data_IF_440030367326
#
_entry.id   IF_440030367326
#
_cell.length_a   1.000
_cell.length_b   1.000
_cell.length_c   1.000
_cell.angle_alpha   90.00
_cell.angle_beta   90.00
_cell.angle_gamma   90.00
#
_symmetry.space_group_name_H-M   'P 1'
#
loop_
_entity.id
_entity.type
_entity.pdbx_description
1 polymer ?
#
# COMPACT_ATOMS: atom_id res chain seq x y z
N UNK A 1 6.41 -0.42 45.44
CA UNK A 1 7.81 0.09 44.87
C UNK A 1 6.98 -0.08 43.33
N UNK A 2 6.53 1.04 42.93
CA UNK A 2 5.99 1.20 41.14
C UNK A 2 7.20 1.24 40.42
N UNK A 3 7.27 0.23 39.60
CA UNK A 3 8.27 0.64 38.16
C UNK A 3 7.40 1.28 37.30
N UNK A 4 7.88 2.84 37.00
CA UNK A 4 7.68 3.20 35.87
C UNK A 4 8.27 3.02 35.21
N UNK A 5 8.13 2.06 34.38
CA UNK A 5 8.67 1.85 32.76
C UNK A 5 8.64 2.88 31.97
N UNK A 6 9.40 3.36 31.78
CA UNK A 6 10.28 4.78 31.02
C UNK A 6 10.04 4.16 29.63
N UNK A 7 8.88 4.77 28.96
CA UNK A 7 8.89 4.47 27.73
C UNK A 7 10.25 5.02 27.11
N UNK A 8 11.43 4.38 26.49
CA UNK A 8 12.25 4.33 25.65
C UNK A 8 11.92 4.96 24.09
N UNK A 9 12.38 5.64 23.80
CA UNK A 9 12.05 6.06 21.82
C UNK A 9 12.51 4.57 21.52
N UNK A 10 12.08 4.46 20.73
CA UNK A 10 12.03 3.45 19.43
C UNK A 10 11.92 4.45 18.01
N UNK A 11 12.71 4.90 17.18
CA UNK A 11 12.62 5.72 16.12
C UNK A 11 12.46 4.68 14.87
N UNK A 12 11.78 4.98 14.19
CA UNK A 12 11.79 3.90 13.05
C UNK A 12 11.95 5.22 11.52
N UNK A 13 12.77 4.73 10.64
CA UNK A 13 12.62 5.38 9.56
C UNK A 13 12.50 4.82 8.56
N UNK A 14 11.81 5.29 7.40
CA UNK A 14 11.25 4.54 6.15
C UNK A 14 11.31 5.09 4.89
N UNK A 15 12.23 4.71 4.27
CA UNK A 15 11.41 5.68 2.31
C UNK A 15 11.18 3.62 1.58
N UNK A 16 9.86 4.35 0.67
CA UNK A 16 9.50 3.96 0.18
C UNK A 16 9.61 4.57 -1.86
N UNK A 17 10.36 3.45 -2.64
CA UNK A 17 10.37 4.16 -3.97
C UNK A 17 10.34 2.62 -5.04
N UNK A 18 9.31 3.14 -5.55
CA UNK A 18 9.41 2.32 -7.16
C UNK A 18 8.84 1.16 -6.53
N UNK A 19 7.73 0.86 -5.77
CA UNK A 19 7.24 -0.62 -5.25
C UNK A 19 8.44 -1.37 -4.07
N UNK A 20 9.39 -0.30 -3.71
CA UNK A 20 10.13 -1.05 -2.57
C UNK A 20 10.36 -0.49 -1.46
N UNK A 21 9.83 -0.58 -0.05
CA UNK A 21 10.26 -0.60 0.91
C UNK A 21 11.67 -0.69 1.85
N UNK A 22 12.70 0.69 2.22
CA UNK A 22 13.52 0.26 2.98
C UNK A 22 13.20 0.50 4.44
N UNK A 23 13.99 0.33 5.55
CA UNK A 23 13.69 0.75 6.54
C UNK A 23 14.56 0.85 7.79
N UNK A 24 14.94 1.84 8.66
CA UNK A 24 15.80 0.90 9.84
C UNK A 24 15.16 1.81 11.19
N UNK A 25 15.28 1.22 12.21
CA UNK A 25 15.21 1.83 13.55
C UNK A 25 15.84 1.69 14.78
N UNK A 26 15.96 2.81 15.67
CA UNK A 26 16.85 2.94 16.62
C UNK A 26 16.27 2.23 17.91
N UNK A 27 16.35 1.71 18.74
CA UNK A 27 15.86 1.18 19.96
C UNK A 27 16.86 1.66 20.92
N UNK A 28 16.56 2.98 21.62
CA UNK A 28 17.01 3.45 22.60
C UNK A 28 17.21 2.72 24.13
N UNK A 29 16.54 1.80 24.20
CA UNK A 29 16.62 0.70 25.42
C UNK A 29 17.96 -0.20 25.51
N UNK A 30 18.14 -0.62 24.19
CA UNK A 30 19.15 -1.29 23.83
C UNK A 30 20.35 -0.64 23.08
N UNK A 31 20.18 0.70 22.50
CA UNK A 31 21.23 1.20 21.83
C UNK A 31 21.79 0.68 20.22
N UNK A 32 21.20 -0.12 19.86
CA UNK A 32 20.61 -1.07 18.85
C UNK A 32 20.09 -0.55 17.56
N UNK A 33 20.65 0.07 16.12
CA UNK A 33 20.08 -0.04 15.18
C UNK A 33 19.70 -1.58 14.23
N UNK A 34 18.32 -1.55 13.70
CA UNK A 34 18.06 -2.51 13.28
C UNK A 34 17.34 -1.94 11.37
N UNK A 35 18.12 -2.63 10.64
CA UNK A 35 18.21 -2.56 9.38
C UNK A 35 17.13 -3.46 8.61
N UNK A 36 16.60 -3.23 7.90
CA UNK A 36 15.38 -4.02 7.10
C UNK A 36 15.66 -3.53 5.49
N UNK A 37 16.28 -4.58 4.65
CA UNK A 37 16.16 -4.64 3.38
C UNK A 37 15.29 -4.14 2.14
N UNK A 38 15.91 -3.44 1.06
CA UNK A 38 14.73 -3.44 -0.03
C UNK A 38 14.05 -4.22 -0.07
N UNK A 39 12.92 -4.09 0.47
CA UNK A 39 11.35 -5.16 0.62
C UNK A 39 10.43 -5.16 -0.18
N UNK A 40 9.65 -5.93 -1.13
CA UNK A 40 8.79 -5.56 -1.86
C UNK A 40 7.33 -5.10 -1.53
N UNK A 41 7.05 -3.79 -1.85
CA UNK A 41 5.66 -3.51 -1.28
C UNK A 41 4.36 -2.72 -2.22
N UNK A 42 3.05 -3.50 -2.06
CA UNK A 42 2.18 -3.49 -2.92
C UNK A 42 1.30 -1.92 -2.28
N UNK A 43 0.31 -1.22 -2.57
CA UNK A 43 -0.59 -0.29 -2.86
C UNK A 43 -0.84 -0.16 -1.49
N UNK A 44 -1.32 -1.01 -1.09
CA UNK A 44 -1.96 -1.34 0.23
C UNK A 44 -1.19 -1.39 1.87
N UNK A 45 -0.31 -1.02 1.35
CA UNK A 45 1.01 -0.92 2.14
C UNK A 45 0.80 -1.83 3.68
N UNK A 46 0.55 -3.45 3.25
CA UNK A 46 0.50 -4.58 3.94
C UNK A 46 1.83 -4.81 4.70
N UNK A 47 2.66 -4.47 4.31
CA UNK A 47 4.22 -4.83 4.78
C UNK A 47 4.77 -3.55 5.51
N UNK A 48 4.02 -2.52 5.48
CA UNK A 48 4.75 -0.71 6.27
C UNK A 48 3.62 -1.59 7.40
N UNK A 49 2.22 -2.00 7.48
CA UNK A 49 1.19 -2.13 8.45
C UNK A 49 1.75 -3.18 9.38
N UNK A 50 2.75 -4.75 8.40
CA UNK A 50 3.02 -5.27 9.48
C UNK A 50 4.85 -4.99 10.47
N UNK A 51 5.16 -3.96 9.86
CA UNK A 51 6.17 -3.41 10.42
C UNK A 51 6.23 -2.48 11.74
N UNK A 52 4.65 -1.67 11.43
CA UNK A 52 4.71 -1.10 12.20
C UNK A 52 4.11 -1.73 13.62
N UNK A 53 3.47 -2.68 13.29
CA UNK A 53 2.76 -3.56 14.59
C UNK A 53 3.97 -4.25 14.79
N UNK A 54 5.09 -4.54 14.36
CA UNK A 54 5.79 -5.22 15.09
C UNK A 54 7.38 -4.63 15.52
N UNK A 55 7.35 -3.23 15.08
CA UNK A 55 8.56 -2.10 15.80
C UNK A 55 7.54 -1.70 17.14
N UNK A 56 6.61 -1.52 17.07
CA UNK A 56 5.90 -0.23 17.92
C UNK A 56 6.92 0.71 18.30
N UNK A 57 6.32 1.82 16.73
CA UNK A 57 7.89 2.82 17.04
C UNK A 57 7.13 4.17 17.63
N UNK A 58 7.90 4.98 18.15
CA UNK A 58 7.52 5.98 19.36
C UNK A 58 7.28 7.27 18.18
N UNK A 59 8.24 6.98 17.09
CA UNK A 59 8.11 7.99 16.42
C UNK A 59 8.90 7.15 14.78
N UNK A 60 7.87 7.86 13.78
CA UNK A 60 7.92 7.31 12.46
C UNK A 60 8.53 8.63 11.44
N UNK A 61 9.73 8.04 10.87
CA UNK A 61 10.66 9.45 10.25
C UNK A 61 10.05 8.71 8.66
N UNK A 62 9.64 9.97 7.78
CA UNK A 62 8.84 9.81 6.27
C UNK A 62 9.83 10.95 5.81
N UNK A 63 10.39 10.79 4.49
CA UNK A 63 10.74 11.99 3.66
C UNK A 63 9.38 13.02 3.44
N UNK A 64 9.08 14.16 3.18
CA UNK A 64 8.30 15.47 2.64
C UNK A 64 7.76 15.05 1.50
N UNK A 65 9.16 14.25 0.44
CA UNK A 65 9.04 14.19 -0.99
C UNK A 65 8.68 12.90 -1.65
N UNK A 66 7.77 11.99 -0.23
CA UNK A 66 7.34 10.78 -0.32
C UNK A 66 6.18 10.59 -1.15
N UNK A 67 5.74 9.41 -1.74
CA UNK A 67 4.35 9.23 -2.61
C UNK A 67 3.03 9.79 -1.73
N UNK A 68 2.13 10.41 -2.14
CA UNK A 68 0.98 11.28 -1.85
C UNK A 68 0.39 9.85 -1.19
N UNK A 69 -0.14 8.42 -1.45
CA UNK A 69 -0.14 7.60 -1.17
C UNK A 69 0.40 6.76 0.00
N UNK A 70 1.65 6.93 0.42
CA UNK A 70 2.07 6.40 1.09
C UNK A 70 2.03 7.66 2.51
N UNK A 71 2.17 8.83 2.26
CA UNK A 71 2.12 9.80 2.83
C UNK A 71 0.54 9.72 3.59
N UNK A 72 -0.47 10.10 3.01
CA UNK A 72 -1.95 9.62 3.50
C UNK A 72 -1.99 8.30 4.38
N UNK A 73 -1.44 7.08 4.20
CA UNK A 73 -1.55 6.09 4.71
C UNK A 73 -0.89 6.67 5.82
N UNK A 74 0.17 6.72 6.46
CA UNK A 74 0.83 7.61 7.33
C UNK A 74 0.05 8.38 8.09
N UNK A 75 -0.42 9.16 7.77
CA UNK A 75 -1.27 10.38 8.52
C UNK A 75 -2.75 9.58 9.09
N UNK A 76 -3.13 8.12 8.29
CA UNK A 76 -3.99 7.68 8.99
C UNK A 76 -4.32 6.90 10.04
N UNK A 77 -2.64 6.53 10.04
CA UNK A 77 -2.38 5.40 11.49
C UNK A 77 -1.86 6.23 12.04
N UNK A 78 -1.43 7.59 11.74
CA UNK A 78 -0.75 8.08 13.21
C UNK A 78 -2.20 8.77 14.09
N UNK A 79 -2.80 9.52 13.29
CA UNK A 79 -4.15 10.08 13.86
C UNK A 79 -5.41 9.76 14.09
N UNK A 80 -5.39 8.03 13.93
CA UNK A 80 -6.93 7.09 14.32
C UNK A 80 -8.24 8.10 13.52
N UNK A 81 -7.68 7.61 11.97
CA UNK A 81 -9.26 7.08 11.46
C UNK A 81 -10.50 8.17 11.68
N UNK A 82 -10.22 9.52 11.56
CA UNK A 82 -10.88 10.62 11.51
C UNK A 82 -10.78 11.19 9.93
N UNK A 83 -11.97 10.34 9.51
CA UNK A 83 -12.59 10.87 8.19
C UNK A 83 -13.56 12.42 8.09
N UNK A 84 -13.11 13.29 8.80
CA UNK A 84 -13.09 14.66 8.11
C UNK A 84 -12.29 15.53 7.41
N UNK A 85 -11.96 15.16 6.14
CA UNK A 85 -10.97 16.30 5.32
C UNK A 85 -11.99 16.91 4.73
N UNK A 86 -12.28 18.43 5.03
CA UNK A 86 -12.63 19.63 5.07
C UNK A 86 -11.47 20.29 4.14
N UNK A 87 -11.41 20.07 2.72
CA UNK A 87 -10.38 21.05 2.25
C UNK A 87 -11.02 22.42 1.94
N UNK A 88 -9.99 22.59 3.01
CA UNK A 88 -9.43 24.78 2.80
C UNK A 88 -8.13 24.88 1.78
N UNK A 89 -8.25 25.38 0.63
CA UNK A 89 -7.04 25.50 -0.14
C UNK A 89 -7.04 27.48 0.06
N UNK A 90 -6.12 27.81 0.46
CA UNK A 90 -6.07 29.14 0.50
C UNK A 90 -6.08 29.75 -0.82
N UNK A 91 -6.82 30.65 -0.73
CA UNK A 91 -7.01 31.92 -1.55
C UNK A 91 -7.01 33.09 -1.16
N UNK A 92 -5.54 33.61 -0.95
CA UNK A 92 -5.09 34.80 -1.14
C UNK A 92 -5.62 36.18 -2.28
N UNK A 93 -6.94 36.53 -1.85
CA UNK A 93 -7.06 37.89 -3.09
C UNK A 93 -7.93 38.79 -1.98
N UNK A 94 -6.96 39.59 -1.88
CA UNK A 94 -8.02 41.05 -0.96
C UNK A 94 -9.18 41.63 -2.06
N UNK A 95 -10.03 41.87 -0.90
CA UNK A 95 -10.42 43.60 -0.95
C UNK A 95 -11.11 43.96 0.11
N UNK A 96 -11.38 44.96 0.71
CA UNK A 96 -11.96 45.98 0.86
C UNK A 96 -13.09 46.09 2.26
N UNK A 97 -12.82 46.91 3.23
CA UNK A 97 -13.57 47.87 4.06
C UNK A 97 -14.72 47.57 4.94
N UNK A 98 -14.41 47.72 6.26
CA UNK A 98 -15.07 48.57 7.41
C UNK A 98 -16.04 47.92 8.58
N UNK A 99 -15.87 47.91 9.58
CA UNK A 99 -16.89 48.65 10.56
C UNK A 99 -17.43 47.24 11.08
N UNK A 100 -16.66 46.93 12.75
CA UNK A 100 -17.26 47.51 14.71
C UNK A 100 -18.00 47.05 15.26
N UNK A 101 -18.18 46.90 16.38
CA UNK A 101 -19.04 46.10 17.39
C UNK A 101 -19.21 44.69 17.41
N UNK A 102 -19.16 44.18 18.95
CA UNK A 102 -19.12 44.52 20.11
C UNK A 102 -19.23 43.98 21.12
N UNK A 103 -18.79 43.15 21.86
CA UNK A 103 -19.31 43.08 23.19
C UNK A 103 -20.29 41.66 23.49
N UNK A 104 -19.64 40.86 24.25
CA UNK A 104 -19.88 40.39 25.36
C UNK A 104 -21.64 40.02 26.00
N UNK A 105 -21.77 38.55 26.63
CA UNK A 105 -21.88 38.07 27.32
C UNK A 105 -23.04 36.96 27.67
N UNK A 106 -22.40 35.68 28.47
CA UNK A 106 -22.95 34.95 29.32
C UNK A 106 -24.49 34.62 29.81
N UNK A 107 -24.97 33.77 29.39
CA UNK A 107 -25.72 32.98 30.66
C UNK A 107 -26.42 31.81 30.01
N UNK A 108 -26.38 30.66 30.87
CA UNK A 108 -26.83 30.10 31.99
C UNK A 108 -28.14 30.36 31.85
N UNK A 109 -28.60 28.31 32.57
CA UNK A 109 -29.99 28.66 32.26
C UNK A 109 -30.80 26.61 32.77
N UNK A 110 -30.36 26.67 33.84
CA UNK A 110 -30.53 25.40 34.45
C UNK A 110 -32.13 24.97 33.67
N UNK A 111 -32.23 23.53 33.76
CA UNK A 111 -33.38 22.92 33.86
C UNK A 111 -33.68 21.48 34.23
N UNK A 112 -33.47 20.88 35.44
CA UNK A 112 -33.76 19.77 35.76
C UNK A 112 -34.75 18.64 36.07
N UNK A 113 -34.46 17.51 36.16
CA UNK A 113 -35.45 16.23 37.06
C UNK A 113 -36.81 16.07 36.13
N UNK A 114 -36.46 14.82 35.58
CA UNK A 114 -37.19 13.92 36.47
C UNK A 114 -36.97 12.02 35.88
N UNK A 115 -36.69 11.02 36.89
CA UNK A 115 -36.26 9.98 36.97
C UNK A 115 -37.58 8.78 36.56
N UNK A 116 -37.82 8.51 36.61
CA UNK A 116 -38.79 6.89 36.77
C UNK A 116 -37.67 5.36 36.53
N UNK A 117 -37.51 4.89 37.89
CA UNK A 117 -37.22 3.25 38.36
C UNK A 117 -38.21 2.52 37.34
N UNK A 118 -38.53 1.38 36.85
CA UNK A 118 -37.89 0.10 37.65
C UNK A 118 -38.01 -0.85 36.56
N UNK A 119 -37.10 -2.14 35.89
CA UNK A 119 -37.70 -3.36 36.40
C UNK A 119 -36.40 -4.08 35.12
N UNK A 120 -35.94 -5.06 36.60
CA UNK A 120 -35.01 -6.72 35.63
C UNK A 120 -35.64 -7.67 34.92
N UNK A 121 -34.62 -8.66 34.47
CA UNK A 121 -34.92 -9.64 33.99
C UNK A 121 -33.35 -10.29 33.40
N UNK A 122 -32.75 -11.12 34.35
CA UNK A 122 -31.57 -11.82 33.59
C UNK A 122 -32.25 -12.38 32.44
N UNK A 123 -30.84 -12.36 31.71
CA UNK A 123 -29.88 -13.20 30.60
C UNK A 123 -28.70 -13.48 30.39
N UNK A 124 -28.53 -14.98 30.80
CA UNK A 124 -26.63 -14.55 31.15
C UNK A 124 -26.29 -14.88 29.60
N UNK A 125 -25.29 -13.75 29.32
CA UNK A 125 -24.42 -13.52 28.34
C UNK A 125 -23.14 -14.20 28.22
N UNK A 126 -22.90 -14.86 27.50
CA UNK A 126 -21.49 -15.49 27.53
C UNK A 126 -20.34 -14.68 26.98
N UNK A 127 -19.66 -14.68 28.19
CA UNK A 127 -17.91 -13.61 27.68
C UNK A 127 -17.92 -14.27 26.31
N UNK A 128 -18.13 -13.68 25.36
CA UNK A 128 -17.27 -13.13 24.25
C UNK A 128 -15.65 -12.46 24.54
N UNK A 129 -14.79 -13.10 24.45
CA UNK A 129 -13.64 -12.81 24.90
C UNK A 129 -13.37 -11.26 23.41
N UNK A 130 -13.43 -10.11 24.10
CA UNK A 130 -12.93 -8.88 23.61
C UNK A 130 -11.69 -9.32 23.33
N UNK A 131 -11.22 -9.58 22.20
CA UNK A 131 -9.53 -9.16 21.95
C UNK A 131 -9.50 -7.74 22.17
N UNK A 132 -8.68 -7.26 23.18
CA UNK A 132 -8.20 -5.53 23.27
C UNK A 132 -7.86 -5.59 21.59
N UNK A 133 -8.96 -4.40 21.25
CA UNK A 133 -8.21 -3.42 20.02
C UNK A 133 -7.72 -2.57 20.47
N UNK A 134 -6.39 -3.26 21.05
CA UNK A 134 -5.42 -1.82 21.44
C UNK A 134 -4.95 -1.10 20.52
N UNK A 135 -6.07 -0.24 20.21
CA UNK A 135 -5.41 1.03 19.46
C UNK A 135 -4.06 1.60 19.31
N UNK A 136 -3.63 1.61 18.05
CA UNK A 136 -2.65 2.00 17.85
C UNK A 136 -1.79 3.27 18.63
N UNK A 137 -0.93 2.73 20.24
CA UNK A 137 -0.48 4.48 20.66
C UNK A 137 0.36 5.26 19.95
N UNK A 138 0.43 5.97 20.24
CA UNK A 138 0.74 7.45 19.21
C UNK A 138 2.14 6.97 18.63
N UNK A 139 2.26 7.57 17.29
CA UNK A 139 3.62 7.33 16.54
C UNK A 139 3.15 8.57 16.33
N UNK A 140 4.68 9.30 16.53
CA UNK A 140 4.56 10.60 16.14
C UNK A 140 5.34 10.63 14.62
N UNK A 141 4.34 10.96 13.54
CA UNK A 141 4.90 11.32 12.28
C UNK A 141 5.58 12.44 12.16
N UNK A 142 7.25 12.22 11.86
CA UNK A 142 8.12 13.11 11.67
C UNK A 142 8.76 13.26 10.26
N UNK A 143 7.90 14.51 9.60
CA UNK A 143 8.51 14.26 7.91
C UNK A 143 9.83 15.18 8.09
N UNK A 144 10.55 14.65 7.12
CA UNK A 144 12.19 15.09 7.26
C UNK A 144 12.33 15.91 5.58
N UNK A 145 13.26 16.56 5.48
CA UNK A 145 13.30 16.96 3.92
C UNK A 145 13.65 15.75 3.61
N UNK A 146 14.17 16.19 2.10
CA UNK A 146 14.31 15.50 0.53
C UNK A 146 16.09 14.66 1.30
N UNK A 147 16.72 15.68 1.37
CA UNK A 147 18.09 16.30 1.53
C UNK A 147 18.71 14.82 2.60
N UNK A 148 17.70 14.72 3.47
CA UNK A 148 18.02 14.06 4.37
C UNK A 148 18.30 12.42 4.26
N UNK A 149 17.34 12.16 3.20
CA UNK A 149 17.03 10.79 2.80
C UNK A 149 18.11 10.64 1.69
N UNK A 150 19.29 11.56 1.21
CA UNK A 150 20.43 12.12 0.24
C UNK A 150 20.79 10.47 0.42
N UNK A 151 21.10 9.88 -0.62
CA UNK A 151 22.08 8.10 -0.85
C UNK A 151 23.11 8.19 -0.71
N UNK A 152 23.91 9.26 -1.02
CA UNK A 152 25.20 9.82 -0.82
C UNK A 152 26.05 9.93 0.31
N UNK A 153 25.29 10.71 0.76
CA UNK A 153 25.39 11.27 1.94
C UNK A 153 24.81 10.11 2.82
N UNK A 154 23.99 9.27 2.56
CA UNK A 154 23.62 8.32 3.98
C UNK A 154 25.11 7.39 3.49
N UNK A 155 24.94 6.95 2.51
CA UNK A 155 26.54 5.67 2.72
C UNK A 155 27.98 6.38 3.52
N UNK A 156 28.47 7.70 2.93
CA UNK A 156 29.25 8.41 3.61
C UNK A 156 29.43 8.64 5.43
N UNK A 157 27.55 8.53 5.84
CA UNK A 157 27.44 8.54 7.30
C UNK A 157 27.18 7.13 7.73
N UNK A 158 27.06 6.07 6.94
CA UNK A 158 27.11 5.04 7.30
C UNK A 158 28.32 4.68 7.39
N UNK A 159 29.64 4.79 6.59
CA UNK A 159 30.74 4.47 6.66
C UNK A 159 31.12 4.68 8.14
N UNK A 160 31.20 6.28 7.97
CA UNK A 160 31.77 6.62 9.64
C UNK A 160 31.49 5.83 10.48
N UNK A 161 30.19 5.24 10.49
CA UNK A 161 29.82 4.90 11.69
C UNK A 161 31.39 3.41 11.88
N UNK A 162 31.95 3.03 11.10
CA UNK A 162 32.38 1.54 10.94
C UNK A 162 33.92 2.38 10.58
N UNK A 163 34.19 3.81 10.60
CA UNK A 163 35.41 3.71 10.50
C UNK A 163 36.06 3.90 12.30
N UNK A 164 35.19 4.70 13.25
CA UNK A 164 35.57 3.88 14.82
C UNK A 164 35.86 2.88 14.83
N UNK A 165 35.74 1.59 14.38
CA UNK A 165 36.08 0.50 14.40
C UNK A 165 36.98 -0.14 13.55
N UNK A 166 37.37 0.44 12.87
CA UNK A 166 38.60 0.02 11.93
C UNK A 166 39.87 1.36 11.66
N UNK A 167 40.87 0.26 11.72
CA UNK A 167 42.71 1.29 11.53
C UNK A 167 43.02 1.40 10.00
N UNK A 168 42.25 1.13 8.83
CA UNK A 168 42.49 1.63 7.71
C UNK A 168 41.00 2.55 6.43
N UNK A 169 40.89 2.93 5.98
CA UNK A 169 40.00 2.82 5.12
C UNK A 169 39.37 2.04 3.94
N UNK A 170 40.46 0.93 3.51
CA UNK A 170 40.08 -0.38 2.89
C UNK A 170 39.32 -1.45 3.56
N UNK A 171 39.78 -1.57 5.18
CA UNK A 171 39.39 -2.30 5.67
C UNK A 171 37.79 -1.92 6.41
N UNK A 172 37.28 -0.29 6.35
CA UNK A 172 36.05 -0.26 6.64
C UNK A 172 34.77 -0.41 5.33
N UNK A 173 36.21 0.04 4.16
CA UNK A 173 34.91 -0.58 2.95
C UNK A 173 34.67 -1.56 3.05
N UNK A 174 35.07 -2.81 3.52
CA UNK A 174 35.16 -4.28 3.02
C UNK A 174 34.00 -4.81 4.44
N UNK A 175 34.72 -4.20 5.41
CA UNK A 175 33.59 -4.46 6.56
C UNK A 175 32.52 -4.05 6.35
N UNK A 176 31.94 -2.55 5.90
CA UNK A 176 30.86 -2.53 5.20
C UNK A 176 30.12 -3.17 4.01
N UNK A 177 30.86 -3.52 3.17
CA UNK A 177 30.24 -4.28 2.21
C UNK A 177 29.84 -5.39 2.75
N UNK A 178 30.44 -6.14 3.80
CA UNK A 178 30.21 -7.39 4.93
C UNK A 178 28.91 -7.35 5.63
N UNK A 179 28.71 -6.30 6.08
CA UNK A 179 27.63 -6.07 7.12
C UNK A 179 26.03 -5.31 6.62
N UNK A 180 26.53 -4.49 5.34
CA UNK A 180 25.09 -3.67 4.93
C UNK A 180 25.60 -4.12 3.45
N UNK A 181 24.26 -4.46 2.87
CA UNK A 181 24.30 -4.18 1.35
C UNK A 181 23.50 -3.37 1.22
N UNK A 182 25.20 -2.17 -0.09
CA UNK A 182 24.57 -1.11 0.15
C UNK A 182 23.37 -1.07 -1.20
N UNK A 183 23.46 -2.13 -1.75
CA UNK A 183 22.47 -2.40 -3.47
C UNK A 183 20.92 -1.91 -2.88
N UNK A 184 20.86 -2.41 -1.43
CA UNK A 184 19.71 -2.10 -0.92
C UNK A 184 19.47 -0.22 -0.77
N UNK A 185 18.77 0.20 -1.70
CA UNK A 185 18.86 1.69 -2.00
C UNK A 185 17.87 2.18 -1.33
N UNK A 186 16.54 1.69 -0.48
CA UNK A 186 15.45 1.84 0.20
C UNK A 186 16.01 2.01 1.48
N UNK A 187 16.77 0.88 2.12
CA UNK A 187 17.09 0.51 3.24
C UNK A 187 18.35 1.96 3.75
N UNK A 188 19.25 2.01 2.95
CA UNK A 188 20.40 2.60 3.00
C UNK A 188 19.99 4.30 3.09
N UNK A 189 18.85 4.71 2.26
CA UNK A 189 18.56 6.43 2.20
C UNK A 189 17.61 6.22 3.31
N UNK A 190 16.63 5.18 3.99
CA UNK A 190 16.36 4.82 5.35
C UNK A 190 16.97 4.92 6.51
N UNK A 191 17.92 4.52 6.81
CA UNK A 191 19.06 4.32 7.90
C UNK A 191 20.01 5.52 7.80
N UNK A 192 20.65 6.08 6.70
CA UNK A 192 21.37 7.67 6.78
C UNK A 192 20.16 8.64 7.12
N UNK A 193 19.16 8.49 6.46
CA UNK A 193 18.17 10.05 7.43
C UNK A 193 18.07 9.86 9.04
N UNK A 194 18.01 8.07 9.61
CA UNK A 194 18.02 7.84 11.19
C UNK A 194 18.56 8.38 11.60
N UNK A 195 20.22 8.04 10.86
CA UNK A 195 21.34 8.38 11.67
C UNK A 195 21.18 9.94 11.43
N UNK A 196 20.66 10.87 10.52
CA UNK A 196 20.64 12.19 11.15
C UNK A 196 19.49 12.65 11.78
N UNK A 197 18.56 12.41 11.97
CA UNK A 197 18.08 12.29 13.39
C UNK A 197 17.99 12.21 14.41
N UNK A 198 18.78 10.95 14.62
CA UNK A 198 19.51 10.54 15.77
C UNK A 198 20.87 11.84 16.52
N UNK A 199 21.56 12.21 15.45
CA UNK A 199 22.52 13.16 15.07
C UNK A 199 21.80 14.23 16.35
N UNK A 200 20.37 14.59 15.64
CA UNK A 200 19.71 16.57 15.93
C UNK A 200 19.20 15.90 17.09
N UNK A 201 18.70 15.07 16.96
CA UNK A 201 18.48 15.35 18.79
C UNK A 201 18.82 14.43 19.82
N UNK A 202 20.01 14.30 19.43
CA UNK A 202 21.12 13.44 20.65
C UNK A 202 20.51 13.03 21.83
N UNK A 203 19.59 11.87 21.04
CA UNK A 203 19.20 10.93 21.71
C UNK A 203 19.59 9.89 22.85
N UNK A 204 19.56 10.00 23.96
CA UNK A 204 20.17 9.50 25.02
C UNK A 204 21.32 9.67 25.05
N UNK A 205 21.75 11.31 24.92
CA UNK A 205 23.14 11.76 25.29
C UNK A 205 22.54 13.38 25.33
N UNK A 206 21.53 13.81 25.48
CA UNK A 206 20.70 15.07 25.62
C UNK A 206 21.64 15.95 26.49
N UNK A 207 22.12 15.63 27.43
CA UNK A 207 23.01 16.13 28.45
C UNK A 207 24.87 15.98 28.56
N UNK A 208 25.09 14.98 27.64
CA UNK A 208 26.50 15.13 27.39
C UNK A 208 26.58 16.63 26.57
N UNK A 209 28.28 16.21 26.37
CA UNK A 209 28.86 17.40 25.94
C UNK A 209 28.65 16.63 24.45
N UNK A 210 28.10 18.20 23.10
CA UNK A 210 27.70 18.42 22.15
C UNK A 210 28.72 17.82 21.08
N UNK A 211 29.83 16.80 21.84
CA UNK A 211 30.82 16.11 20.61
C UNK A 211 30.33 14.50 21.03
N UNK A 212 30.05 14.31 21.86
CA UNK A 212 29.21 12.93 22.10
C UNK A 212 28.10 12.65 21.26
N UNK A 213 27.77 11.43 20.03
CA UNK A 213 26.79 11.31 19.64
C UNK A 213 25.96 10.22 20.31
N UNK A 214 24.95 10.53 19.86
CA UNK A 214 23.81 8.70 20.25
C UNK A 214 24.42 7.66 19.72
N UNK A 215 24.73 6.76 21.13
CA UNK A 215 25.70 5.45 20.83
C UNK A 215 25.04 4.57 19.99
N UNK A 216 25.89 3.78 19.29
CA UNK A 216 25.07 2.60 17.82
C UNK A 216 25.82 1.39 18.36
N UNK A 217 25.81 0.64 19.66
CA UNK A 217 26.40 -0.02 19.75
C UNK A 217 26.68 -1.54 18.90
N UNK A 218 25.21 -2.11 18.35
CA UNK A 218 25.44 -2.98 17.48
C UNK A 218 24.44 -2.34 15.76
N UNK A 219 24.32 -2.89 15.12
CA UNK A 219 23.75 -2.94 13.55
C UNK A 219 22.84 -4.15 13.84
N UNK A 220 21.44 -4.61 13.62
CA UNK A 220 21.95 -6.05 13.11
C UNK A 220 20.51 -5.87 11.56
N UNK A 221 20.40 -6.90 11.01
CA UNK A 221 19.20 -7.00 9.95
C UNK A 221 18.22 -7.79 10.76
N UNK A 222 16.93 -7.41 10.59
CA UNK A 222 15.88 -7.77 10.48
C UNK A 222 14.69 -8.09 9.01
N UNK A 223 13.75 -9.09 9.82
CA UNK A 223 12.99 -9.46 8.79
C UNK A 223 11.01 -9.22 9.62
N UNK A 224 9.99 -8.85 8.43
CA UNK A 224 9.20 -8.65 9.04
C UNK A 224 8.91 -10.09 9.46
N UNK A 225 7.55 -10.37 10.06
CA UNK A 225 7.09 -11.54 10.64
C UNK A 225 6.78 -12.36 9.85
N UNK A 226 6.45 -13.77 9.90
CA UNK A 226 6.08 -14.60 9.42
C UNK A 226 7.02 -14.77 7.84
N UNK A 227 7.76 -13.92 7.57
CA UNK A 227 8.42 -14.14 5.83
C UNK A 227 9.65 -14.27 6.06
N UNK A 228 10.07 -15.07 5.29
CA UNK A 228 11.37 -16.22 5.06
C UNK A 228 12.30 -14.88 4.70
N UNK A 229 13.62 -14.97 5.63
CA UNK A 229 14.35 -13.88 5.34
C UNK A 229 15.26 -14.78 4.11
N UNK A 230 15.75 -14.04 3.15
CA UNK A 230 16.28 -14.27 1.75
C UNK A 230 17.23 -13.34 1.32
N UNK A 231 18.30 -13.55 1.19
CA UNK A 231 19.50 -12.61 0.52
C UNK A 231 19.57 -12.47 -1.01
N UNK A 232 19.47 -11.34 -1.11
CA UNK A 232 19.74 -11.01 -3.16
C UNK A 232 20.72 -11.90 -3.52
N UNK A 233 22.13 -12.36 -2.91
CA UNK A 233 22.71 -13.34 -3.39
C UNK A 233 21.64 -14.70 -3.54
N UNK A 234 21.49 -15.23 -2.39
CA UNK A 234 20.60 -16.34 -2.41
C UNK A 234 19.56 -16.03 -4.04
N UNK A 235 18.67 -15.38 -3.88
CA UNK A 235 18.24 -15.01 -4.73
C UNK A 235 18.46 -15.41 -6.15
N UNK A 236 19.52 -14.82 -5.92
CA UNK A 236 20.54 -15.11 -7.78
C UNK A 236 20.67 -16.85 -7.94
N UNK A 237 21.83 -17.26 -6.70
CA UNK A 237 22.41 -18.42 -6.79
C UNK A 237 20.99 -19.88 -6.95
N UNK A 238 19.78 -19.32 -6.43
CA UNK A 238 18.75 -20.20 -7.10
C UNK A 238 17.85 -19.62 -8.62
N UNK A 239 18.34 -18.99 -9.11
CA UNK A 239 17.71 -18.18 -10.12
C UNK A 239 15.98 -17.97 -9.91
N UNK A 240 15.84 -17.77 -8.94
CA UNK A 240 14.65 -17.07 -8.72
C UNK A 240 13.87 -16.25 -9.80
N UNK A 241 14.95 -15.16 -9.86
CA UNK A 241 14.69 -14.34 -10.96
C UNK A 241 16.03 -14.08 -11.90
N UNK A 242 15.99 -13.99 -13.19
CA UNK A 242 17.40 -13.45 -13.97
C UNK A 242 16.72 -12.63 -14.94
N UNK A 243 17.36 -11.22 -14.36
CA UNK A 243 18.04 -10.20 -15.53
C UNK A 243 18.50 -10.47 -16.26
N UNK A 244 17.91 -10.68 -17.64
CA UNK A 244 18.86 -11.14 -18.89
C UNK A 244 19.47 -9.81 -19.16
N UNK A 245 20.89 -9.19 -19.22
CA UNK A 245 21.30 -8.27 -19.99
C UNK A 245 21.36 -8.73 -21.27
N UNK A 246 21.15 -7.77 -22.36
CA UNK A 246 20.68 -7.98 -23.85
C UNK A 246 22.54 -8.00 -24.14
N UNK A 247 22.80 -9.09 -25.13
CA UNK A 247 23.78 -9.49 -25.64
C UNK A 247 24.65 -8.33 -26.52
N UNK A 248 23.63 -7.05 -26.59
CA UNK A 248 24.19 -6.06 -27.10
C UNK A 248 24.25 -4.83 -26.39
N UNK A 249 25.94 -4.38 -25.87
CA UNK A 249 25.78 -3.71 -25.07
C UNK A 249 25.70 -2.28 -25.57
N UNK A 250 25.73 -2.30 -26.89
CA UNK A 250 25.74 -0.65 -27.63
C UNK A 250 24.33 0.39 -27.64
N UNK A 251 23.14 -0.33 -27.29
CA UNK A 251 21.56 0.49 -27.46
C UNK A 251 21.45 0.64 -25.64
N UNK A 252 22.11 1.39 -24.86
CA UNK A 252 21.48 1.33 -23.43
C UNK A 252 20.28 2.35 -23.36
N UNK A 253 19.45 2.38 -24.56
CA UNK A 253 18.43 3.18 -23.93
C UNK A 253 16.69 2.74 -24.15
N UNK A 254 16.21 2.87 -23.29
CA UNK A 254 14.60 2.79 -23.11
C UNK A 254 14.20 1.23 -23.15
N UNK A 255 14.24 0.51 -22.25
CA UNK A 255 13.34 -0.40 -21.67
C UNK A 255 13.98 -1.24 -20.61
N UNK A 256 13.51 -0.74 -19.20
CA UNK A 256 13.62 -1.16 -18.11
C UNK A 256 12.86 -2.57 -17.99
N UNK A 257 12.63 -3.18 -19.13
CA UNK A 257 11.67 -4.40 -19.20
C UNK A 257 13.24 -5.26 -20.08
N UNK A 258 14.13 -5.77 -18.87
CA UNK A 258 14.82 -6.75 -18.86
C UNK A 258 14.18 -8.29 -19.39
N UNK A 259 14.33 -8.64 -20.45
CA UNK A 259 13.27 -10.17 -20.37
C UNK A 259 13.80 -10.84 -20.05
N UNK A 260 12.62 -11.71 -18.60
CA UNK A 260 13.31 -12.18 -17.65
C UNK A 260 13.65 -13.63 -18.12
N UNK A 261 14.72 -14.15 -17.85
CA UNK A 261 15.43 -15.61 -18.62
C UNK A 261 15.08 -16.77 -17.83
N UNK A 262 16.06 -17.79 -18.31
CA UNK A 262 15.36 -18.87 -17.73
C UNK A 262 15.42 -19.02 -16.36
N UNK A 263 14.75 -18.48 -15.64
CA UNK A 263 14.36 -18.67 -13.98
C UNK A 263 13.11 -19.12 -13.32
N UNK A 264 12.64 -19.54 -11.83
CA UNK A 264 12.27 -20.09 -11.59
C UNK A 264 10.84 -19.73 -11.57
N UNK A 265 10.80 -18.30 -11.40
CA UNK A 265 9.12 -17.38 -11.63
C UNK A 265 9.21 -18.14 -12.86
N UNK A 266 10.19 -17.71 -14.19
CA UNK A 266 9.36 -17.96 -15.37
C UNK A 266 8.86 -19.11 -15.86
N UNK A 267 9.49 -20.31 -15.11
CA UNK A 267 8.89 -21.21 -15.34
C UNK A 267 7.78 -22.08 -14.49
N UNK A 268 7.54 -21.28 -13.03
CA UNK A 268 6.04 -21.38 -12.51
C UNK A 268 4.78 -20.36 -13.12
N UNK A 269 5.28 -19.09 -13.68
CA UNK A 269 4.46 -18.56 -13.86
C UNK A 269 3.67 -19.22 -14.95
N UNK A 270 2.31 -19.51 -14.42
CA UNK A 270 1.12 -19.82 -15.53
C UNK A 270 -0.20 -18.81 -15.31
N UNK A 271 -0.09 -17.20 -14.85
CA UNK A 271 -0.78 -16.46 -14.60
C UNK A 271 -1.83 -16.52 -15.76
N UNK A 272 -2.59 -16.04 -16.08
CA UNK A 272 -3.61 -15.98 -17.17
C UNK A 272 -3.95 -13.95 -17.22
N UNK A 273 -3.44 -13.65 -16.68
CA UNK A 273 -3.59 -11.95 -15.74
C UNK A 273 -2.62 -11.44 -15.30
N UNK A 274 -2.68 -10.15 -15.78
CA UNK A 274 -1.48 -9.47 -14.95
C UNK A 274 -1.21 -8.79 -13.97
N UNK A 275 -2.74 -8.94 -13.42
CA UNK A 275 -2.54 -8.79 -11.46
C UNK A 275 -2.03 -9.94 -11.09
N UNK A 276 -2.88 -11.58 -11.31
CA UNK A 276 -1.78 -12.70 -11.03
C UNK A 276 -0.72 -12.78 -11.30
N UNK A 277 -0.12 -12.42 -12.33
CA UNK A 277 1.40 -12.60 -12.47
C UNK A 277 2.23 -11.44 -11.45
N UNK A 278 1.91 -10.48 -11.13
CA UNK A 278 2.15 -9.23 -10.49
C UNK A 278 2.05 -10.06 -8.70
N UNK A 279 1.19 -10.54 -8.35
CA UNK A 279 0.98 -11.34 -6.87
C UNK A 279 2.16 -12.62 -6.96
N UNK A 280 2.30 -13.20 -8.04
CA UNK A 280 2.86 -14.63 -7.64
C UNK A 280 4.14 -14.14 -7.89
N UNK A 281 4.66 -13.24 -8.60
CA UNK A 281 6.07 -12.48 -8.58
C UNK A 281 6.64 -11.94 -7.22
N UNK A 282 5.17 -11.78 -6.48
CA UNK A 282 5.62 -11.03 -5.19
C UNK A 282 5.42 -12.10 -3.83
N UNK A 283 5.06 -13.43 -4.19
CA UNK A 283 5.14 -14.41 -3.70
C UNK A 283 6.39 -15.05 -3.38
N UNK A 284 7.19 -15.24 -5.05
CA UNK A 284 8.38 -15.16 -5.25
C UNK A 284 9.87 -14.57 -3.95
N UNK A 285 8.96 -13.21 -4.23
CA UNK A 285 10.29 -12.14 -3.60
C UNK A 285 10.10 -11.94 -2.13
N UNK A 286 8.71 -12.84 -1.62
CA UNK A 286 8.22 -12.65 -0.15
C UNK A 286 7.85 -13.86 -0.11
N UNK A 287 8.65 -15.26 0.55
CA UNK A 287 8.25 -16.19 1.09
C UNK A 287 7.72 -16.13 2.15
N UNK A 288 6.64 -16.90 2.26
CA UNK A 288 6.04 -16.74 3.86
C UNK A 288 6.20 -18.18 4.68
N UNK A 289 6.56 -18.18 5.82
CA UNK A 289 6.50 -18.90 7.01
C UNK A 289 5.14 -18.94 7.69
N UNK A 290 4.32 -18.22 7.24
CA UNK A 290 2.98 -18.91 8.07
C UNK A 290 2.04 -20.00 7.41
N UNK A 291 2.08 -20.51 8.06
CA UNK A 291 1.72 -22.34 8.12
C UNK A 291 0.13 -22.09 7.86
N UNK A 292 -0.32 -21.46 8.43
CA UNK A 292 -2.10 -21.73 7.88
C UNK A 292 -2.20 -20.82 6.26
N UNK A 293 -1.58 -19.64 6.03
CA UNK A 293 -1.48 -19.20 4.58
C UNK A 293 -0.81 -20.22 3.65
N UNK A 294 -0.08 -21.46 4.19
CA UNK A 294 0.60 -22.21 3.39
C UNK A 294 -0.11 -23.10 3.37
N UNK A 295 -0.91 -23.64 4.27
CA UNK A 295 -2.03 -24.67 4.07
C UNK A 295 -3.15 -24.14 3.16
N UNK A 296 -3.44 -23.29 3.43
CA UNK A 296 -5.04 -22.41 2.55
C UNK A 296 -4.81 -22.57 0.92
N UNK A 297 -3.75 -22.13 0.87
CA UNK A 297 -2.73 -21.87 -0.39
C UNK A 297 -2.61 -23.19 -1.08
N UNK A 298 -1.99 -24.21 -0.56
CA UNK A 298 -2.22 -25.57 -0.66
C UNK A 298 -3.20 -26.36 -1.12
N UNK A 299 -4.30 -26.39 -0.09
CA UNK A 299 -5.46 -26.89 -0.30
C UNK A 299 -6.52 -26.58 -1.49
N UNK A 300 -6.52 -25.19 -1.86
CA UNK A 300 -6.71 -24.72 -3.50
C UNK A 300 -6.05 -25.08 -4.38
N UNK A 301 -4.93 -25.45 -4.51
CA UNK A 301 -4.03 -25.65 -5.42
C UNK A 301 -4.61 -27.47 -5.91
N UNK A 302 -4.40 -28.30 -4.60
CA UNK A 302 -4.81 -29.38 -4.74
C UNK A 302 -6.05 -30.10 -5.21
N UNK A 303 -7.06 -29.04 -5.02
CA UNK A 303 -8.65 -28.58 -5.49
C UNK A 303 -8.49 -28.52 -7.05
N UNK A 304 -7.45 -27.65 -7.80
CA UNK A 304 -7.81 -27.27 -8.85
C UNK A 304 -6.69 -28.34 -9.87
N UNK A 305 -5.73 -29.17 -9.34
CA UNK A 305 -5.05 -30.29 -9.98
C UNK A 305 -6.16 -31.24 -10.13
N UNK A 306 -7.24 -31.73 -9.59
CA UNK A 306 -7.98 -32.60 -9.26
C UNK A 306 -8.87 -33.00 -11.25
N UNK A 307 -8.66 -33.94 -11.48
CA UNK A 307 -9.11 -33.62 -13.22
C UNK A 307 -10.86 -33.83 -13.07
N UNK A 308 -11.75 -34.36 -12.10
CA UNK A 308 -12.80 -33.77 -11.73
C UNK A 308 -12.82 -32.36 -11.56
N UNK A 309 -12.09 -31.38 -11.12
CA UNK A 309 -12.27 -30.15 -11.15
C UNK A 309 -11.81 -29.54 -12.23
N UNK A 310 -11.57 -29.74 -13.81
CA UNK A 310 -10.82 -29.39 -14.43
C UNK A 310 -11.75 -28.13 -15.17
N UNK A 311 -13.20 -28.48 -15.50
CA UNK A 311 -13.76 -27.92 -15.87
C UNK A 311 -14.07 -26.66 -14.85
N UNK A 312 -14.21 -26.37 -13.64
CA UNK A 312 -14.16 -25.05 -12.64
C UNK A 312 -12.95 -24.66 -12.94
N UNK A 313 -11.75 -25.28 -12.64
CA UNK A 313 -10.34 -24.59 -13.35
C UNK A 313 -9.92 -24.01 -14.55
N UNK A 314 -11.02 -24.45 -16.12
CA UNK A 314 -11.17 -23.71 -16.80
C UNK A 314 -12.28 -22.56 -17.14
N UNK A 315 -13.26 -22.39 -16.60
CA UNK A 315 -14.05 -21.95 -15.95
C UNK A 315 -13.44 -20.36 -15.64
N UNK A 316 -12.68 -20.41 -14.38
CA UNK A 316 -11.78 -19.28 -13.65
C UNK A 316 -11.04 -19.35 -14.37
N UNK A 317 -10.07 -19.78 -15.29
CA UNK A 317 -8.88 -19.34 -16.03
C UNK A 317 -9.52 -18.62 -17.38
N UNK A 318 -11.05 -18.90 -18.21
CA UNK A 318 -11.51 -18.17 -19.58
C UNK A 318 -11.82 -16.41 -18.79
N UNK A 319 -12.21 -16.83 -17.29
CA UNK A 319 -12.96 -15.20 -16.40
C UNK A 319 -11.35 -14.27 -16.37
N UNK A 320 -10.87 -14.88 -15.79
CA UNK A 320 -9.11 -14.85 -14.96
C UNK A 320 -8.35 -13.76 -16.49
N UNK A 321 -8.24 -14.19 -17.50
CA UNK A 321 -8.10 -13.35 -18.75
C UNK A 321 -8.58 -12.00 -19.04
N UNK A 322 -9.47 -11.77 -18.81
CA UNK A 322 -10.04 -11.00 -18.88
C UNK A 322 -10.45 -9.40 -17.91
N UNK A 323 -9.43 -10.00 -16.97
CA UNK A 323 -9.26 -9.41 -15.57
C UNK A 323 -8.23 -8.30 -15.71
N UNK A 324 -8.15 -7.19 -15.74
CA UNK A 324 -7.37 -6.15 -15.58
C UNK A 324 -7.26 -5.16 -14.02
N UNK A 325 -5.79 -4.63 -14.32
CA UNK A 325 -5.92 -3.56 -12.73
C UNK A 325 -6.76 -2.62 -12.98
N UNK A 326 -7.70 -1.77 -12.20
CA UNK A 326 -8.71 -0.45 -12.42
C UNK A 326 -7.75 0.48 -12.21
N UNK A 327 -6.42 0.52 -11.44
CA UNK A 327 -5.87 1.44 -10.85
C UNK A 327 -5.67 2.51 -12.22
N UNK A 328 -5.17 2.31 -13.35
CA UNK A 328 -4.34 2.49 -14.63
C UNK A 328 -5.99 3.21 -14.88
N UNK A 329 -6.95 2.58 -14.81
CA UNK A 329 -8.20 2.92 -16.09
C UNK A 329 -8.61 4.08 -14.95
N UNK A 330 -8.72 3.83 -14.01
CA UNK A 330 -9.48 4.98 -12.71
C UNK A 330 -8.40 6.52 -12.66
N UNK A 331 -7.30 5.84 -13.01
CA UNK A 331 -6.32 7.35 -12.97
C UNK A 331 -6.64 8.10 -14.27
N UNK A 332 -7.03 7.69 -15.43
CA UNK A 332 -7.57 7.88 -16.40
C UNK A 332 -8.77 8.90 -16.27
N UNK A 333 -10.03 7.96 -15.94
CA UNK A 333 -11.09 8.32 -15.27
C UNK A 333 -11.43 9.50 -14.67
N UNK A 334 -10.20 9.89 -13.74
CA UNK A 334 -10.02 10.91 -13.09
C UNK A 334 -9.85 12.18 -13.88
N UNK A 335 -9.02 11.99 -15.04
CA UNK A 335 -8.75 12.75 -15.46
C UNK A 335 -10.03 12.87 -16.88
N UNK A 336 -10.79 12.48 -17.04
CA UNK A 336 -11.56 12.68 -17.80
C UNK A 336 -11.44 11.93 -19.23
N UNK A 337 -10.42 10.98 -19.21
CA UNK A 337 -9.60 10.41 -20.50
C UNK A 337 -9.51 8.95 -21.38
N UNK A 338 -11.24 8.68 -20.63
CA UNK A 338 -11.55 6.55 -20.87
C UNK A 338 -11.38 6.89 -22.41
N UNK A 339 -10.60 5.30 -22.58
CA UNK A 339 -10.94 5.22 -24.12
C UNK A 339 -12.04 4.07 -24.03
N UNK A 340 -12.74 3.69 -25.28
CA UNK A 340 -13.84 2.58 -25.03
C UNK A 340 -12.89 0.92 -25.07
N UNK A 341 -11.90 1.11 -24.84
CA UNK A 341 -11.22 -0.25 -24.83
C UNK A 341 -11.23 -0.19 -23.27
N UNK A 342 -11.16 1.36 -22.81
CA UNK A 342 -10.96 1.14 -20.94
C UNK A 342 -12.09 0.94 -20.44
N UNK A 343 -13.41 1.43 -21.21
CA UNK A 343 -14.76 0.66 -20.57
C UNK A 343 -14.92 -0.37 -20.51
N UNK A 344 -14.47 -0.94 -22.06
CA UNK A 344 -14.64 -2.47 -21.92
C UNK A 344 -14.10 -3.20 -21.00
N UNK A 345 -12.42 -3.04 -20.90
CA UNK A 345 -11.64 -3.85 -19.79
C UNK A 345 -11.99 -3.76 -18.29
N UNK A 346 -12.72 -2.29 -18.11
CA UNK A 346 -13.50 -2.52 -16.58
C UNK A 346 -14.53 -2.87 -16.35
N UNK A 347 -15.71 -2.94 -17.59
CA UNK A 347 -16.60 -3.86 -17.50
C UNK A 347 -16.21 -5.11 -17.87
N UNK A 348 -15.73 -5.86 -18.00
CA UNK A 348 -15.36 -7.21 -18.45
C UNK A 348 -14.56 -7.69 -17.21
N UNK A 349 -13.93 -6.80 -16.58
CA UNK A 349 -13.27 -6.89 -15.39
C UNK A 349 -14.28 -7.34 -14.20
N UNK A 350 -15.46 -6.31 -14.24
CA UNK A 350 -16.54 -6.80 -13.16
C UNK A 350 -16.76 -7.57 -13.28
N UNK A 351 -17.97 -7.97 -14.57
CA UNK A 351 -18.44 -8.87 -14.97
C UNK A 351 -18.12 -10.40 -14.54
N UNK A 352 -16.43 -10.28 -14.99
CA UNK A 352 -15.89 -11.68 -14.84
C UNK A 352 -15.66 -11.87 -13.24
N UNK A 353 -15.21 -10.77 -12.39
CA UNK A 353 -15.03 -11.38 -11.10
C UNK A 353 -16.76 -11.60 -10.81
N UNK A 354 -17.85 -11.44 -10.71
CA UNK A 354 -19.05 -11.33 -10.61
C UNK A 354 -19.45 -12.83 -10.63
N UNK A 355 -19.01 -13.01 -12.60
CA UNK A 355 -19.56 -14.53 -12.91
C UNK A 355 -18.54 -15.40 -11.97
N UNK A 356 -17.36 -15.44 -11.85
CA UNK A 356 -16.55 -15.86 -10.56
C UNK A 356 -17.04 -16.17 -9.20
N UNK A 357 -17.65 -14.84 -8.63
CA UNK A 357 -18.06 -15.32 -7.34
C UNK A 357 -19.30 -15.90 -7.56
N UNK A 358 -19.86 -15.77 -8.54
CA UNK A 358 -21.78 -16.58 -8.26
C UNK A 358 -21.16 -18.33 -8.56
N UNK A 359 -21.05 -18.20 -9.63
CA UNK A 359 -19.53 -19.72 -9.68
C UNK A 359 -19.53 -20.20 -8.24
N UNK A 360 -18.43 -19.86 -7.57
CA UNK A 360 -17.90 -20.39 -6.35
C UNK A 360 -19.33 -20.44 -5.60
N UNK A 361 -19.59 -19.07 -5.53
CA UNK A 361 -21.25 -19.92 -4.31
C UNK A 361 -21.99 -20.86 -4.63
N UNK A 362 -22.50 -20.83 -6.14
CA UNK A 362 -23.62 -21.77 -6.60
C UNK A 362 -22.90 -23.39 -6.43
N UNK A 363 -21.54 -23.40 -6.54
CA UNK A 363 -20.87 -24.73 -6.31
C UNK A 363 -20.09 -24.84 -4.87
N UNK A 364 -20.53 -24.30 -3.75
CA UNK A 364 -20.27 -24.37 -2.05
C UNK A 364 -19.03 -24.33 -1.93
N UNK A 365 -18.21 -24.15 -3.29
CA UNK A 365 -16.78 -24.16 -3.12
C UNK A 365 -16.10 -23.24 -1.76
N UNK A 366 -15.74 -23.63 -0.48
CA UNK A 366 -14.78 -23.28 0.46
C UNK A 366 -13.41 -22.89 0.14
N UNK A 367 -12.56 -22.09 0.11
CA UNK A 367 -11.63 -21.87 0.01
C UNK A 367 -11.16 -20.15 1.05
N UNK A 368 -10.72 -20.81 2.26
CA UNK A 368 -10.24 -19.65 3.01
C UNK A 368 -9.50 -18.17 2.69
N UNK A 369 -8.35 -19.07 1.47
CA UNK A 369 -7.94 -17.79 0.95
C UNK A 369 -8.78 -17.13 -0.11
N UNK A 370 -10.05 -16.71 -0.15
CA UNK A 370 -10.80 -16.20 -1.13
C UNK A 370 -11.77 -15.53 -0.45
N UNK A 371 -11.79 -15.50 0.48
CA UNK A 371 -12.93 -15.35 1.70
C UNK A 371 -13.31 -14.01 1.49
N UNK A 372 -12.13 -13.41 1.76
CA UNK A 372 -12.19 -11.70 1.76
C UNK A 372 -12.26 -11.08 0.18
N UNK A 373 -11.51 -11.65 -0.72
CA UNK A 373 -11.17 -11.41 -2.14
C UNK A 373 -13.00 -11.52 -2.64
N UNK A 374 -14.04 -12.26 -2.07
CA UNK A 374 -15.21 -12.45 -2.27
C UNK A 374 -15.98 -11.39 -2.10
N UNK A 375 -15.91 -11.05 -0.29
CA UNK A 375 -16.70 -10.20 0.13
C UNK A 375 -16.78 -8.82 -0.73
N UNK A 376 -15.48 -8.49 -1.19
CA UNK A 376 -15.44 -7.54 -1.99
C UNK A 376 -15.89 -7.48 -3.25
N UNK A 377 -16.55 -8.06 -4.22
CA UNK A 377 -17.39 -8.43 -5.23
C UNK A 377 -19.14 -7.95 -4.74
N UNK A 378 -19.42 -6.99 -4.10
CA UNK A 378 -20.23 -6.52 -3.42
C UNK A 378 -21.37 -5.87 -4.47
N UNK A 379 -22.66 -5.42 -4.05
CA UNK A 379 -23.52 -4.67 -4.93
C UNK A 379 -23.20 -3.29 -5.77
N UNK A 380 -22.10 -2.77 -5.35
CA UNK A 380 -21.47 -1.74 -5.86
C UNK A 380 -20.57 -2.21 -7.33
N UNK A 381 -19.75 -3.34 -7.38
CA UNK A 381 -19.12 -3.64 -8.59
C UNK A 381 -20.51 -4.43 -9.61
N UNK A 382 -21.25 -4.82 -8.61
CA UNK A 382 -22.59 -5.50 -9.67
C UNK A 382 -23.39 -4.41 -10.48
N UNK A 383 -23.42 -3.08 -9.98
CA UNK A 383 -24.18 -2.11 -10.31
C UNK A 383 -23.61 -1.49 -10.98
N UNK A 384 -21.67 -0.90 -10.92
CA UNK A 384 -21.44 -0.73 -11.50
C UNK A 384 -20.94 -1.58 -13.17
N UNK A 385 -21.05 -2.78 -13.20
CA UNK A 385 -21.37 -3.41 -14.19
C UNK A 385 -23.00 -3.58 -15.15
N UNK A 386 -23.49 -3.44 -14.51
CA UNK A 386 -25.06 -3.18 -15.13
C UNK A 386 -24.86 -1.70 -15.61
N UNK A 387 -24.82 -0.53 -14.88
CA UNK A 387 -24.95 0.86 -15.67
C UNK A 387 -23.88 1.09 -16.69
N UNK A 388 -22.30 0.14 -16.82
CA UNK A 388 -21.54 0.04 -18.21
C UNK A 388 -22.03 -0.70 -19.10
N UNK A 389 -22.95 -1.38 -18.94
CA UNK A 389 -23.66 -2.37 -19.78
C UNK A 389 -25.05 -1.68 -20.51
N UNK A 390 -25.82 -0.54 -20.10
CA UNK A 390 -26.57 0.03 -20.02
C UNK A 390 -25.86 1.07 -20.91
N UNK A 391 -25.12 1.60 -20.80
CA UNK A 391 -24.58 3.18 -21.00
C UNK A 391 -23.80 2.73 -22.58
N UNK A 392 -22.94 2.00 -22.63
CA UNK A 392 -22.20 1.60 -23.55
C UNK A 392 -22.08 0.89 -24.86
N UNK A 393 -22.57 1.29 -25.95
CA UNK A 393 -22.81 -0.22 -27.00
C UNK A 393 -21.51 -0.41 -27.34
N UNK A 394 -20.99 -1.78 -26.66
CA UNK A 394 -19.83 -1.92 -27.25
C UNK A 394 -19.82 -3.01 -28.34
N UNK A 395 -20.99 -3.41 -29.30
CA UNK A 395 -21.06 -3.85 -30.53
C UNK A 395 -20.73 -2.93 -31.54
N UNK A 396 -21.27 -1.19 -31.61
CA UNK A 396 -21.44 -0.23 -32.42
C UNK A 396 -20.35 0.22 -32.13
N UNK A 397 -19.59 0.67 -30.85
CA UNK A 397 -18.68 1.20 -30.82
C UNK A 397 -16.97 0.42 -31.47
N UNK A 398 -17.05 -0.73 -31.81
CA UNK A 398 -16.21 -1.48 -32.56
C UNK A 398 -16.36 -1.00 -34.19
N UNK A 399 -17.85 -1.31 -34.26
CA UNK A 399 -17.81 -0.47 -35.72
C UNK A 399 -17.74 0.74 -36.23
N UNK A 400 -17.81 1.48 -35.56
CA UNK A 400 -17.68 2.82 -35.56
C UNK A 400 -16.51 3.49 -35.10
N UNK A 401 -15.91 2.28 -34.35
CA UNK A 401 -14.27 3.08 -34.01
C UNK A 401 -14.55 4.20 -33.20
N UNK A 402 -15.43 4.25 -32.38
CA UNK A 402 -15.63 5.93 -31.15
C UNK A 402 -16.30 4.92 -30.29
N UNK A 403 -16.83 5.96 -29.18
CA UNK A 403 -17.65 5.85 -28.19
C UNK A 403 -19.13 5.60 -28.43
N UNK A 404 -19.68 5.06 -28.18
CA UNK A 404 -21.41 4.81 -28.66
C UNK A 404 -21.84 4.23 -27.66
N UNK A 405 -22.81 5.44 -27.13
CA UNK A 405 -24.21 5.37 -26.03
C UNK A 405 -25.29 4.78 -26.25
N UNK A 406 -25.78 3.34 -25.96
CA UNK A 406 -27.15 2.43 -26.22
C UNK A 406 -28.29 3.66 -26.36
N UNK A 407 -29.20 3.31 -27.03
CA UNK A 407 -30.37 4.02 -27.57
C UNK A 407 -31.30 3.85 -26.18
N UNK A 408 -32.18 4.76 -26.12
CA UNK A 408 -32.82 4.69 -25.01
C UNK A 408 -31.78 5.54 -23.69
N UNK A 409 -30.94 5.97 -23.73
CA UNK A 409 -30.39 6.34 -22.63
C UNK A 409 -30.14 8.06 -22.59
N UNK A 410 -30.39 8.67 -23.27
CA UNK A 410 -30.34 10.20 -23.90
C UNK A 410 -30.97 10.66 -25.18
N UNK A 411 -32.17 10.73 -25.04
CA UNK A 411 -33.07 11.28 -26.03
C UNK A 411 -32.77 12.63 -27.01
N UNK A 412 -31.87 13.33 -26.56
CA UNK A 412 -30.99 14.21 -27.30
C UNK A 412 -29.97 13.92 -28.18
N UNK A 413 -29.06 12.80 -27.56
CA UNK A 413 -28.41 12.11 -28.35
C UNK A 413 -29.16 11.07 -28.89
N UNK A 414 -29.82 10.61 -28.91
CA UNK A 414 -31.07 9.96 -29.73
C UNK A 414 -31.51 10.86 -30.89
N UNK A 415 -32.19 11.77 -30.18
CA UNK A 415 -32.49 12.45 -31.47
C UNK A 415 -31.43 13.33 -32.48
N UNK A 416 -30.49 13.24 -32.22
CA UNK A 416 -29.09 14.18 -32.85
C UNK A 416 -27.77 12.41 -33.16
N UNK A 417 -27.80 11.95 -34.07
CA UNK A 417 -27.10 11.10 -33.94
C UNK A 417 -25.87 12.01 -35.29
N UNK A 418 -24.49 12.05 -35.07
CA UNK A 418 -23.55 12.09 -33.91
C UNK A 418 -22.40 13.11 -33.67
N UNK A 419 -23.25 14.27 -33.12
CA UNK A 419 -22.07 15.39 -32.64
C UNK A 419 -22.62 15.44 -31.27
N UNK A 420 -21.97 15.25 -30.31
CA UNK A 420 -21.34 15.51 -29.14
C UNK A 420 -20.94 14.56 -27.92
N UNK A 421 -19.69 14.13 -28.38
CA UNK A 421 -18.81 12.93 -27.66
C UNK A 421 -18.36 13.71 -26.59
N UNK A 422 -18.11 15.20 -26.42
CA UNK A 422 -17.10 15.60 -25.39
C UNK A 422 -18.21 16.23 -24.30
N UNK A 423 -19.10 16.37 -24.37
CA UNK A 423 -20.37 16.48 -23.14
C UNK A 423 -20.91 15.51 -22.50
N UNK A 424 -21.34 13.73 -23.26
CA UNK A 424 -21.63 13.22 -22.63
C UNK A 424 -20.74 12.03 -21.32
N UNK A 425 -19.61 12.32 -22.21
CA UNK A 425 -18.13 11.99 -21.15
C UNK A 425 -18.06 12.53 -20.05
N UNK A 426 -18.14 14.07 -20.16
CA UNK A 426 -18.30 15.00 -19.19
C UNK A 426 -19.50 14.50 -17.97
N UNK A 427 -20.59 14.06 -18.27
CA UNK A 427 -21.50 14.00 -17.65
C UNK A 427 -21.48 12.62 -16.73
N UNK A 428 -20.81 11.38 -17.69
CA UNK A 428 -20.50 10.10 -17.29
C UNK A 428 -19.26 10.33 -15.93
N UNK A 429 -18.22 11.43 -16.35
CA UNK A 429 -17.53 11.09 -15.60
C UNK A 429 -17.70 12.23 -14.09
N UNK A 430 -18.44 12.80 -14.60
CA UNK A 430 -19.08 13.85 -13.24
C UNK A 430 -19.74 13.06 -12.25
N UNK A 431 -20.64 11.91 -12.70
CA UNK A 431 -21.18 11.00 -11.86
C UNK A 431 -20.73 9.77 -11.20
N UNK A 432 -19.70 8.99 -12.19
CA UNK A 432 -18.40 8.42 -12.14
C UNK A 432 -17.64 8.85 -10.96
N UNK A 433 -17.42 9.94 -10.50
CA UNK A 433 -16.56 10.22 -10.02
C UNK A 433 -16.89 10.93 -8.69
N UNK A 434 -17.92 11.29 -8.51
CA UNK A 434 -18.97 11.71 -7.42
C UNK A 434 -19.30 10.83 -6.86
N UNK A 435 -19.25 9.43 -6.99
CA UNK A 435 -19.38 8.23 -6.06
C UNK A 435 -19.05 7.84 -4.79
N UNK A 436 -19.03 8.12 -3.66
CA UNK A 436 -18.41 7.73 -2.54
C UNK A 436 -17.66 6.16 -2.35
N UNK A 437 -18.92 5.38 -2.90
CA UNK A 437 -18.39 3.88 -3.29
C UNK A 437 -17.64 3.19 -3.93
N UNK A 438 -17.26 3.68 -5.21
CA UNK A 438 -15.78 3.73 -6.00
C UNK A 438 -14.78 4.06 -5.03
N UNK A 439 -14.49 4.48 -4.14
CA UNK A 439 -13.18 4.77 -3.59
C UNK A 439 -13.11 3.92 -2.44
N UNK A 440 -14.40 2.94 -1.82
CA UNK A 440 -13.97 2.15 -0.89
C UNK A 440 -13.28 0.95 -1.15
N UNK A 441 -14.24 0.58 -2.90
CA UNK A 441 -13.41 -0.61 -3.26
C UNK A 441 -11.95 -1.05 -4.28
N UNK A 442 -11.41 0.11 -4.19
CA UNK A 442 -10.34 0.00 -4.97
C UNK A 442 -9.48 0.57 -4.71
#
# INVERSE_FOLDING_TARGET
>A
MDRDDFITATVLSIYYHRGKLGAAYYSEQTAVAYILHDLSEDFEFRMLDSLLRQVCPTVVLASKAQDITLLTFLNHLCNGGDDKMSCDVDKSASTGTSEKNGTSNSRDGSGEVTGNEKRGGNKEECKSDEEDDLGFRLCALHLMPEVAYDFDGAKRRIAALFESIALNGEQNSLKLAFRIDITSTCMVRAFGALLKYLDAVRLGVEFEDYNVKTPIIRIKTFTIEHMLEMHETTFSALCIFQKQAHPSASTASTSQSGREGISLFRMCNRCCSRPGKVLLRRWFERPTMDCDVLKNRLNAVEFFVQECNLDAANFARKRLKRICSPKGILKRAQGGQLTVNDWRKLYLTCRSAIEISEYIKLRELKFDLLTDDLKCIDEDVVRLAAVIAEIVNFEEADAENRFVVNQGVDHHLDERMPLNFISFMFFCNTNFIANPTCRRCF
#
